data_IF_811478271058
#
_entry.id   IF_811478271058
#
_cell.length_a   1.000
_cell.length_b   1.000
_cell.length_c   1.000
_cell.angle_alpha   90.00
_cell.angle_beta   90.00
_cell.angle_gamma   90.00
#
_symmetry.space_group_name_H-M   'P 1'
#
loop_
_entity.id
_entity.type
_entity.pdbx_description
1 polymer ?
#
# COMPACT_ATOMS: atom_id res chain seq x y z
N UNK A 1 1.75 12.62 -8.00
CA UNK A 1 1.75 10.86 -7.12
C UNK A 1 2.01 11.30 -5.53
N UNK A 2 3.23 12.12 -4.97
CA UNK A 2 2.97 12.21 -3.64
C UNK A 2 1.85 12.66 -2.95
N UNK A 3 1.27 13.76 -3.52
CA UNK A 3 -0.24 14.05 -3.47
C UNK A 3 -1.21 13.37 -2.96
N UNK A 4 -1.55 12.30 -4.14
CA UNK A 4 -2.41 11.54 -4.38
C UNK A 4 -2.42 10.50 -3.16
N UNK A 5 -1.42 9.58 -2.89
CA UNK A 5 -0.70 9.18 -2.13
C UNK A 5 -1.03 9.97 -0.48
N UNK A 6 -0.78 10.65 -0.30
CA UNK A 6 -0.81 11.72 0.83
C UNK A 6 -2.23 11.81 1.03
N UNK A 7 -3.43 12.27 0.02
CA UNK A 7 -4.52 12.40 -0.15
C UNK A 7 -5.59 11.03 0.13
N UNK A 8 -5.16 9.95 -0.18
CA UNK A 8 -5.95 8.51 0.02
C UNK A 8 -5.44 7.71 1.16
N UNK A 9 -4.35 8.06 1.34
CA UNK A 9 -3.77 7.86 2.89
C UNK A 9 -4.56 8.44 4.44
N UNK A 10 -4.74 9.84 3.93
CA UNK A 10 -5.29 10.49 5.08
C UNK A 10 -7.28 9.75 4.70
N UNK A 11 -7.62 9.92 3.96
CA UNK A 11 -8.98 9.34 3.43
C UNK A 11 -8.85 7.81 4.55
N UNK A 12 -8.08 6.70 4.53
CA UNK A 12 -7.69 5.49 4.70
C UNK A 12 -7.50 5.56 6.42
N UNK A 13 -6.88 6.90 6.83
CA UNK A 13 -6.58 6.77 8.51
C UNK A 13 -7.98 7.47 9.16
N UNK A 14 -9.01 7.95 8.13
CA UNK A 14 -10.03 8.65 8.72
C UNK A 14 -11.10 7.82 8.75
N UNK A 15 -10.79 6.61 8.00
CA UNK A 15 -11.72 5.27 8.01
C UNK A 15 -12.31 5.05 9.55
N UNK A 16 -13.58 4.64 9.69
CA UNK A 16 -13.99 3.40 10.10
C UNK A 16 -13.37 2.08 9.76
N UNK A 17 -12.87 1.11 11.28
CA UNK A 17 -12.20 -0.08 11.34
C UNK A 17 -13.55 -1.09 11.17
N UNK A 18 -13.39 -1.29 9.88
CA UNK A 18 -14.30 -2.85 9.31
C UNK A 18 -14.40 -3.61 10.36
N UNK A 19 -15.71 -4.49 10.12
CA UNK A 19 -15.59 -5.98 10.66
C UNK A 19 -14.61 -6.57 9.51
N UNK A 20 -13.99 -7.78 10.12
CA UNK A 20 -13.14 -8.30 9.26
C UNK A 20 -13.31 -10.29 9.81
N UNK A 21 -13.58 -10.65 9.19
CA UNK A 21 -13.48 -12.25 9.29
C UNK A 21 -12.59 -13.00 10.23
N UNK A 22 -12.77 -13.78 11.60
CA UNK A 22 -11.90 -13.61 12.28
C UNK A 22 -11.33 -14.73 12.00
N UNK A 23 -10.91 -15.40 10.67
CA UNK A 23 -10.48 -16.41 10.14
C UNK A 23 -8.83 -15.80 9.25
N UNK A 24 -9.07 -14.42 9.17
CA UNK A 24 -8.37 -13.68 8.25
C UNK A 24 -7.80 -12.53 9.02
N UNK A 25 -8.76 -11.72 10.02
CA UNK A 25 -8.55 -10.91 11.00
C UNK A 25 -7.08 -10.49 11.44
N UNK A 26 -5.95 -11.62 11.69
CA UNK A 26 -4.80 -11.73 11.65
C UNK A 26 -3.91 -10.80 10.48
N UNK A 27 -3.57 -12.08 9.73
CA UNK A 27 -3.39 -11.19 8.92
C UNK A 27 -3.68 -10.19 7.74
N UNK A 28 -5.19 -9.64 7.66
CA UNK A 28 -5.43 -8.41 7.45
C UNK A 28 -5.21 -7.11 8.36
N UNK A 29 -4.66 -7.58 9.56
CA UNK A 29 -3.99 -6.16 10.45
C UNK A 29 -2.72 -6.16 10.24
N UNK A 30 -1.96 -7.51 9.81
CA UNK A 30 -0.48 -7.14 9.17
C UNK A 30 -0.38 -6.30 8.31
N UNK A 31 -1.30 -6.77 6.94
CA UNK A 31 -1.30 -5.81 5.85
C UNK A 31 -1.41 -4.38 6.06
N UNK A 32 -2.51 -4.27 6.90
CA UNK A 32 -2.79 -2.98 7.05
C UNK A 32 -1.55 -2.20 8.01
N UNK A 33 -0.80 -2.62 9.00
CA UNK A 33 0.59 -1.92 9.92
C UNK A 33 1.87 -2.22 8.86
N UNK A 34 1.64 -2.98 7.78
CA UNK A 34 2.87 -3.12 7.19
C UNK A 34 2.98 -2.17 5.71
N UNK A 35 1.75 -1.71 5.22
CA UNK A 35 1.73 -0.94 3.97
C UNK A 35 1.78 0.39 4.76
N UNK A 36 0.65 0.87 5.32
CA UNK A 36 0.89 1.78 6.52
C UNK A 36 2.53 2.39 7.15
N UNK A 37 3.38 1.69 7.46
CA UNK A 37 4.69 1.93 7.64
C UNK A 37 4.85 1.94 6.23
N UNK A 38 4.95 1.60 5.34
CA UNK A 38 5.93 1.87 3.83
C UNK A 38 4.75 3.23 3.19
N UNK A 39 3.86 3.29 3.59
CA UNK A 39 3.53 4.98 3.28
C UNK A 39 4.18 5.82 3.94
N UNK A 40 4.41 5.50 5.85
CA UNK A 40 4.65 6.80 6.54
C UNK A 40 6.49 6.92 5.77
N UNK A 41 6.92 5.75 5.83
CA UNK A 41 8.26 5.82 5.18
C UNK A 41 8.47 6.87 3.88
N UNK A 42 7.50 6.70 2.97
CA UNK A 42 7.57 7.06 1.58
C UNK A 42 7.28 8.81 1.74
N UNK A 43 6.43 8.87 3.22
CA UNK A 43 6.08 10.59 2.84
C UNK A 43 7.08 10.94 4.03
N UNK A 44 7.65 10.50 5.03
CA UNK A 44 8.67 11.35 5.59
C UNK A 44 9.82 11.45 4.49
N UNK A 45 10.70 10.40 4.14
CA UNK A 45 11.35 10.44 2.62
C UNK A 45 11.42 10.92 1.94
N UNK A 46 10.62 12.24 1.78
CA UNK A 46 10.11 13.14 0.52
C UNK A 46 9.10 12.84 -0.22
N UNK A 47 9.23 11.51 -0.56
CA UNK A 47 8.07 10.83 -2.10
C UNK A 47 9.59 9.88 -2.72
N UNK A 48 10.40 9.37 -1.51
CA UNK A 48 11.59 8.21 -2.14
C UNK A 48 10.86 6.66 -1.48
N UNK A 49 11.15 6.04 -2.21
CA UNK A 49 10.87 4.67 -1.92
C UNK A 49 11.97 3.60 -1.99
N UNK A 50 12.23 2.81 -0.76
CA UNK A 50 13.61 1.89 -1.51
C UNK A 50 13.36 0.61 -2.17
N UNK A 51 13.95 -0.16 -2.32
CA UNK A 51 13.67 -1.66 -2.74
C UNK A 51 13.54 -2.44 -2.28
N UNK A 52 13.81 -2.73 -0.27
CA UNK A 52 13.68 -3.79 0.25
C UNK A 52 11.85 -3.68 0.38
N UNK A 53 10.96 -1.89 1.04
CA UNK A 53 10.02 -1.87 1.09
C UNK A 53 8.83 -2.28 -0.39
N UNK A 54 9.70 -2.11 -1.82
CA UNK A 54 8.93 -2.32 -2.87
C UNK A 54 8.65 -3.42 -2.86
N UNK A 55 9.52 -4.44 -2.25
CA UNK A 55 9.16 -6.06 -2.42
C UNK A 55 7.95 -6.46 -1.45
N UNK A 56 8.30 -5.67 -0.36
CA UNK A 56 7.34 -6.03 1.03
C UNK A 56 6.10 -5.71 0.08
N UNK A 57 6.20 -4.55 -0.54
CA UNK A 57 4.54 -4.07 -1.04
C UNK A 57 4.07 -4.80 -2.27
N UNK A 58 4.88 -6.18 -2.93
CA UNK A 58 4.58 -6.89 -4.14
C UNK A 58 3.98 -8.01 -3.03
N UNK A 59 4.76 -8.32 -1.95
CA UNK A 59 4.01 -9.59 -0.86
C UNK A 59 2.98 -9.24 -0.83
N UNK A 60 2.43 -8.41 -0.34
CA UNK A 60 1.20 -7.41 0.33
C UNK A 60 0.40 -7.18 -0.48
N UNK A 61 0.34 -6.76 -1.90
CA UNK A 61 -0.44 -6.66 -3.14
C UNK A 61 -1.11 -8.32 -3.31
N UNK A 62 -0.21 -9.31 -3.18
CA UNK A 62 -0.47 -10.47 -4.07
C UNK A 62 -1.35 -11.35 -2.89
N UNK A 63 -1.01 -10.72 -1.02
CA UNK A 63 -2.23 -11.47 -0.17
C UNK A 63 -3.03 -10.34 -0.19
N UNK A 64 -3.47 -9.51 -0.26
CA UNK A 64 -4.75 -8.75 -0.91
C UNK A 64 -5.36 -9.24 -1.54
N UNK A 65 -4.77 -9.52 -3.02
CA UNK A 65 -5.26 -10.18 -4.25
C UNK A 65 -6.44 -11.54 -3.79
N UNK A 66 -5.62 -12.31 -2.67
CA UNK A 66 -6.05 -13.71 -2.20
C UNK A 66 -7.45 -13.21 -1.64
N UNK A 67 -7.17 -12.23 -0.26
CA UNK A 67 -7.79 -12.10 0.61
C UNK A 67 -9.25 -11.05 0.07
N UNK A 68 -8.77 -10.48 -0.52
CA UNK A 68 -10.01 -9.24 -0.68
C UNK A 68 -11.78 -10.39 -1.05
N UNK A 69 -11.34 -11.31 -2.21
CA UNK A 69 -12.90 -11.66 -2.95
C UNK A 69 -13.63 -12.43 -1.52
N UNK A 70 -12.80 -12.97 -0.42
CA UNK A 70 -13.66 -13.00 1.03
C UNK A 70 -13.88 -12.06 2.05
N UNK A 71 -14.06 -10.90 1.36
CA UNK A 71 -14.44 -9.72 2.35
C UNK A 71 -15.66 -9.22 2.09
N UNK A 72 -16.44 -8.85 2.91
CA UNK A 72 -17.98 -8.10 3.10
C UNK A 72 -17.55 -6.78 2.33
N UNK A 73 -18.63 -5.79 1.99
CA UNK A 73 -18.15 -4.37 0.86
C UNK A 73 -17.10 -3.56 1.96
N UNK A 74 -17.87 -3.42 3.02
CA UNK A 74 -17.20 -2.19 4.21
C UNK A 74 -15.66 -2.77 4.22
N UNK A 75 -15.54 -3.84 3.86
CA UNK A 75 -14.07 -4.49 4.66
C UNK A 75 -13.54 -4.23 3.44
N UNK A 76 -13.97 -5.46 2.56
CA UNK A 76 -13.55 -4.81 0.73
C UNK A 76 -13.06 -3.39 0.60
N UNK A 77 -13.58 -2.87 0.72
CA UNK A 77 -13.72 -1.00 0.56
C UNK A 77 -12.30 -0.50 1.15
N UNK A 78 -12.14 -1.07 2.88
CA UNK A 78 -11.10 -0.57 3.47
C UNK A 78 -9.75 -1.22 2.81
N UNK A 79 -9.75 -2.22 2.67
CA UNK A 79 -8.48 -3.05 2.11
C UNK A 79 -8.61 -2.68 0.68
N UNK A 80 -9.22 -2.52 0.06
CA UNK A 80 -8.81 -1.83 -1.16
C UNK A 80 -8.39 -0.51 -1.89
N UNK A 81 -8.59 0.37 -0.62
CA UNK A 81 -7.68 1.33 -0.50
C UNK A 81 -6.15 1.16 0.10
N UNK A 82 -6.02 0.45 0.96
CA UNK A 82 -4.35 -0.34 0.95
C UNK A 82 -3.71 -1.06 -0.41
N UNK A 83 -4.74 -1.89 -0.90
CA UNK A 83 -4.10 -2.00 -2.17
C UNK A 83 -3.87 -1.20 -3.57
N UNK A 84 -4.84 0.06 -3.65
CA UNK A 84 -4.25 1.12 -4.28
C UNK A 84 -2.83 1.71 -3.86
N UNK A 85 -3.31 2.14 -2.34
CA UNK A 85 -1.97 3.08 -1.82
C UNK A 85 -0.84 1.78 -2.18
N UNK A 86 -0.26 0.54 -1.89
CA UNK A 86 0.96 -0.42 -2.64
C UNK A 86 0.86 -0.12 -3.62
N UNK A 87 0.25 -0.12 -4.92
CA UNK A 87 -0.11 0.40 -6.12
C UNK A 87 0.84 1.71 -6.41
N UNK A 88 0.09 2.40 -5.82
CA UNK A 88 1.09 4.11 -5.76
C UNK A 88 2.41 3.79 -5.60
N UNK A 89 2.73 3.56 -4.52
CA UNK A 89 4.21 3.58 -4.02
C UNK A 89 4.80 2.65 -5.25
N UNK A 90 4.59 1.46 -5.38
CA UNK A 90 5.52 1.28 -6.32
C UNK A 90 5.51 1.15 -7.41
N UNK A 91 4.53 2.06 -8.39
CA UNK A 91 4.93 2.94 -9.28
C UNK A 91 5.62 4.24 -9.17
N UNK A 92 5.73 4.94 -7.90
CA UNK A 92 6.32 5.84 -7.62
C UNK A 92 8.03 5.43 -7.41
N UNK A 93 8.34 4.39 -6.71
CA UNK A 93 9.54 3.46 -7.03
C UNK A 93 9.95 3.20 -8.29
N UNK A 94 9.34 2.89 -9.33
CA UNK A 94 9.79 2.17 -10.48
C UNK A 94 9.90 3.83 -11.22
N UNK A 95 9.27 4.64 -11.17
CA UNK A 95 9.41 6.15 -11.75
C UNK A 95 11.03 6.91 -11.01
N UNK A 96 11.00 6.41 -10.02
CA UNK A 96 12.45 7.33 -9.34
C UNK A 96 13.49 6.61 -10.07
N UNK A 97 13.63 4.85 -10.24
CA UNK A 97 14.54 4.56 -10.50
C UNK A 97 14.46 4.80 -12.25
N UNK A 98 13.73 4.52 -12.91
CA UNK A 98 13.92 5.26 -14.59
C UNK A 98 14.61 6.73 -14.41
N UNK A 99 14.57 7.66 -13.46
CA UNK A 99 15.12 8.95 -13.64
C UNK A 99 16.03 8.87 -12.84
N UNK A 100 16.64 8.17 -12.37
CA UNK A 100 17.95 7.54 -11.78
C UNK A 100 19.44 6.78 -13.01
N UNK A 101 18.02 5.81 -13.57
CA UNK A 101 18.77 5.28 -14.84
C UNK A 101 19.46 6.60 -15.89
N UNK A 102 20.99 6.73 -15.92
CA UNK A 102 21.20 7.33 -16.82
C UNK A 102 21.11 6.67 -18.26
N UNK A 103 20.65 7.25 -19.50
CA UNK A 103 20.01 6.78 -21.02
C UNK A 103 21.07 5.79 -21.22
N UNK A 104 21.15 4.97 -22.35
CA UNK A 104 22.29 3.79 -22.88
C UNK A 104 23.12 5.49 -23.62
N UNK A 105 24.56 5.94 -23.04
CA UNK A 105 25.40 5.96 -23.79
C UNK A 105 26.46 4.98 -24.67
#
# INVERSE_FOLDING_TARGET
MKEDILSLWHAHRQAALPDVPRKSMGELWVLDEVIGGCVNFYLQAGGALDAPRKAILDDCRADLARLLPDLEETAASYFNRLETLAGLLIQAYEKGAEKSGAGPG
#
